data_IF_805091992044
#
_entry.id   IF_805091992044
#
_cell.length_a   1.000
_cell.length_b   1.000
_cell.length_c   1.000
_cell.angle_alpha   90.00
_cell.angle_beta   90.00
_cell.angle_gamma   90.00
#
_symmetry.space_group_name_H-M   'P 1'
#
loop_
_entity.id
_entity.type
_entity.pdbx_description
1 polymer ?
#
# COMPACT_ATOMS: atom_id res chain seq x y z
N UNK A 1 20.69 -1.61 -0.64
CA UNK A 1 20.49 -1.47 0.95
C UNK A 1 19.17 -0.72 1.01
N UNK A 2 19.53 0.39 1.43
CA UNK A 2 18.40 1.38 2.36
C UNK A 2 17.02 1.17 1.45
N UNK A 3 16.83 1.09 0.17
CA UNK A 3 15.71 1.32 -0.66
C UNK A 3 14.75 -0.21 -0.42
N UNK A 4 15.97 -1.08 -0.67
CA UNK A 4 15.64 -2.92 -0.28
C UNK A 4 14.72 -2.89 1.32
N UNK A 5 16.14 -2.67 2.29
CA UNK A 5 14.92 -2.67 3.63
C UNK A 5 13.81 -1.65 4.19
N UNK A 6 13.30 -0.36 3.02
CA UNK A 6 12.03 0.30 2.92
C UNK A 6 11.16 -0.67 2.31
N UNK A 7 11.70 -1.24 1.00
CA UNK A 7 10.43 -1.64 0.76
C UNK A 7 9.91 -3.18 0.99
N UNK A 8 11.01 -3.99 1.82
CA UNK A 8 10.56 -5.20 2.69
C UNK A 8 9.41 -4.76 4.18
N UNK A 9 9.65 -3.17 4.49
CA UNK A 9 9.38 -2.45 5.28
C UNK A 9 7.46 -2.13 5.17
N UNK A 10 7.58 -2.14 3.47
CA UNK A 10 6.62 -1.68 3.23
C UNK A 10 5.64 -2.53 3.04
N UNK A 11 5.89 -3.50 2.63
CA UNK A 11 5.65 -5.06 2.28
C UNK A 11 4.88 -5.60 3.46
N UNK A 12 6.01 -5.85 4.48
CA UNK A 12 5.68 -6.44 5.60
C UNK A 12 5.15 -5.48 6.83
N UNK A 13 4.83 -3.77 7.14
CA UNK A 13 4.65 -3.30 7.88
C UNK A 13 3.06 -3.41 7.82
N UNK A 14 2.68 -3.63 9.34
CA UNK A 14 1.21 -2.93 9.48
C UNK A 14 1.04 -1.33 9.06
N UNK A 15 -0.23 -0.94 8.76
CA UNK A 15 -1.04 0.55 8.34
C UNK A 15 -0.07 1.40 8.86
N UNK A 16 -0.26 1.47 10.36
CA UNK A 16 0.57 1.99 11.50
C UNK A 16 1.81 2.13 11.38
N UNK A 17 2.39 0.78 10.66
CA UNK A 17 3.27 1.32 10.58
C UNK A 17 4.05 1.93 9.82
N UNK A 18 3.36 1.72 8.36
CA UNK A 18 3.63 2.48 7.29
C UNK A 18 3.56 3.72 7.38
N UNK A 19 1.90 4.43 8.22
CA UNK A 19 1.94 5.80 8.40
C UNK A 19 3.02 6.70 9.17
N UNK A 20 3.87 5.88 10.39
CA UNK A 20 4.67 5.94 10.91
C UNK A 20 6.35 6.88 9.83
N UNK A 21 6.73 5.44 9.10
CA UNK A 21 7.81 6.03 8.07
C UNK A 21 7.26 7.05 6.69
N UNK A 22 5.74 7.02 6.88
CA UNK A 22 5.27 8.38 5.70
C UNK A 22 5.93 9.78 6.66
N UNK A 23 5.38 9.76 7.81
CA UNK A 23 5.73 11.01 8.95
C UNK A 23 7.54 11.24 9.18
N UNK A 24 8.46 10.20 8.86
CA UNK A 24 9.34 10.15 8.98
C UNK A 24 10.00 10.76 7.77
N UNK A 25 9.34 11.18 6.29
CA UNK A 25 9.82 11.60 5.04
C UNK A 25 10.33 10.43 4.29
N UNK A 26 9.94 9.47 4.13
CA UNK A 26 10.31 8.31 3.22
C UNK A 26 10.46 8.39 1.62
N UNK A 27 9.10 9.59 1.65
CA UNK A 27 8.47 9.61 0.43
C UNK A 27 9.84 10.51 -0.48
N UNK A 28 10.42 11.77 -0.03
CA UNK A 28 10.99 12.32 -0.98
C UNK A 28 12.36 11.67 -1.12
N UNK A 29 12.82 10.89 -0.07
CA UNK A 29 13.65 9.37 -0.73
C UNK A 29 13.98 8.37 -2.21
N UNK A 30 12.05 8.01 -1.43
CA UNK A 30 11.72 7.09 -2.62
C UNK A 30 11.61 7.73 -3.58
N UNK A 31 11.06 8.99 -4.30
CA UNK A 31 10.53 9.36 -5.23
C UNK A 31 12.45 9.83 -5.86
N UNK A 32 13.20 10.47 -5.19
CA UNK A 32 14.53 10.58 -5.87
C UNK A 32 15.14 9.29 -6.07
N UNK A 33 14.88 7.95 -5.76
CA UNK A 33 15.59 7.02 -6.54
C UNK A 33 14.75 6.42 -7.67
N UNK A 34 13.71 7.26 -8.09
CA UNK A 34 12.78 6.89 -9.26
C UNK A 34 13.78 7.65 -10.16
N UNK A 35 14.73 8.27 -10.14
CA UNK A 35 15.58 8.88 -11.67
C UNK A 35 16.85 7.58 -11.93
N UNK A 36 17.06 6.46 -10.88
CA UNK A 36 17.81 5.21 -11.13
C UNK A 36 17.95 5.12 -12.71
N UNK A 37 18.51 4.02 -13.01
CA UNK A 37 18.80 3.73 -14.32
C UNK A 37 18.62 1.94 -13.95
N UNK A 38 18.43 1.57 -12.51
CA UNK A 38 18.74 0.20 -12.05
C UNK A 38 17.04 -0.44 -12.12
N UNK A 39 16.68 -1.02 -13.26
CA UNK A 39 15.35 -1.59 -13.14
C UNK A 39 14.99 -2.35 -12.13
N UNK A 40 15.72 -2.79 -11.58
CA UNK A 40 15.27 -3.54 -9.89
C UNK A 40 15.20 -2.47 -8.54
N UNK A 41 15.91 -1.40 -8.89
CA UNK A 41 16.17 -0.75 -7.73
C UNK A 41 14.45 0.60 -8.04
N UNK A 42 14.09 0.33 -9.42
CA UNK A 42 12.90 1.19 -9.86
C UNK A 42 11.67 0.31 -9.31
N UNK A 43 11.50 -1.17 -9.55
CA UNK A 43 10.09 -2.07 -9.33
C UNK A 43 10.19 -2.18 -7.74
N UNK A 44 11.85 -2.00 -7.17
CA UNK A 44 11.35 -1.87 -5.54
C UNK A 44 11.33 -0.64 -5.20
N UNK A 45 10.98 0.89 -5.70
CA UNK A 45 10.63 1.96 -5.35
C UNK A 45 8.79 2.15 -5.68
N UNK A 46 9.10 1.68 -6.98
CA UNK A 46 7.59 1.40 -7.14
C UNK A 46 6.33 0.76 -6.48
N UNK A 47 7.01 -0.14 -6.12
CA UNK A 47 6.49 -0.98 -4.92
C UNK A 47 6.53 -0.89 -3.66
N UNK A 48 7.24 -0.17 -3.16
CA UNK A 48 6.98 0.76 -1.71
C UNK A 48 5.85 1.69 -1.97
N UNK A 49 6.17 2.96 -3.23
CA UNK A 49 5.35 3.64 -3.27
C UNK A 49 3.91 3.11 -3.53
N UNK A 50 3.36 2.04 -4.38
CA UNK A 50 2.11 1.52 -4.42
C UNK A 50 2.00 1.60 -2.87
N UNK A 51 2.48 0.64 -1.78
CA UNK A 51 1.94 -0.30 -0.94
C UNK A 51 2.25 0.49 0.20
N UNK A 52 2.70 2.20 -0.01
CA UNK A 52 2.12 3.33 1.50
C UNK A 52 0.63 3.77 0.98
N UNK A 53 0.55 4.25 -0.59
CA UNK A 53 -0.30 5.07 -1.00
C UNK A 53 -1.55 3.95 -0.48
N UNK A 54 -1.44 2.47 -0.75
CA UNK A 54 -2.48 1.49 -0.59
C UNK A 54 -2.48 1.20 1.10
N UNK A 55 -1.88 1.19 2.31
CA UNK A 55 -2.23 1.20 3.17
C UNK A 55 -2.73 2.56 4.33
N UNK A 56 -1.58 3.98 3.66
CA UNK A 56 -2.29 4.93 3.78
C UNK A 56 -3.97 5.11 3.98
N UNK A 57 -5.04 5.53 5.29
CA UNK A 57 -5.92 5.60 5.69
C UNK A 57 -6.40 6.87 4.32
N UNK A 58 -7.74 6.51 4.06
CA UNK A 58 -8.16 7.46 3.06
C UNK A 58 -8.51 9.13 3.26
N UNK A 59 -8.57 8.94 4.49
CA UNK A 59 -8.53 10.97 5.10
C UNK A 59 -6.85 11.21 5.19
N UNK A 60 -5.76 10.75 4.75
CA UNK A 60 -4.73 10.85 4.46
C UNK A 60 -4.26 10.82 3.31
N UNK A 61 -4.95 10.23 1.98
CA UNK A 61 -4.03 9.69 1.24
C UNK A 61 -4.10 10.94 0.17
N UNK A 62 -4.82 11.74 0.30
CA UNK A 62 -4.43 13.26 -0.70
C UNK A 62 -3.54 14.01 0.17
N UNK A 63 -2.95 13.84 1.55
CA UNK A 63 -1.53 14.46 1.68
C UNK A 63 -0.47 13.40 1.15
N UNK A 64 -0.40 12.61 1.47
CA UNK A 64 0.78 11.59 0.97
C UNK A 64 0.59 11.96 -1.15
N UNK A 65 -0.27 11.72 -1.67
CA UNK A 65 -0.48 11.84 -2.97
C UNK A 65 0.14 13.58 -3.29
N UNK A 66 -0.07 14.48 -2.57
CA UNK A 66 0.27 15.88 -2.74
C UNK A 66 1.65 15.52 -2.80
N UNK A 67 2.36 15.17 -1.12
CA UNK A 67 3.61 15.05 -0.82
C UNK A 67 4.67 14.38 -2.08
N UNK A 68 4.01 13.49 -3.03
CA UNK A 68 4.90 12.64 -3.87
C UNK A 68 4.83 13.63 -5.36
N UNK A 69 3.76 14.44 -5.35
CA UNK A 69 4.06 15.60 -6.28
C UNK A 69 4.57 16.68 -6.18
N UNK A 70 5.15 17.35 -4.73
CA UNK A 70 5.29 18.30 -4.81
C UNK A 70 6.67 17.91 -4.37
N UNK A 71 7.59 17.05 -4.53
CA UNK A 71 8.74 16.46 -4.60
C UNK A 71 8.71 15.94 -6.30
N UNK A 72 8.07 16.30 -6.72
CA UNK A 72 8.29 15.69 -8.20
C UNK A 72 8.44 14.55 -8.51
N UNK A 73 8.04 13.77 -7.23
CA UNK A 73 7.69 12.38 -7.63
C UNK A 73 6.76 11.75 -8.94
N UNK A 74 5.22 12.34 -9.14
CA UNK A 74 4.34 12.11 -10.04
C UNK A 74 4.73 12.02 -11.78
N UNK A 75 5.83 13.35 -11.96
CA UNK A 75 6.62 13.31 -13.42
C UNK A 75 7.79 12.33 -13.52
N UNK A 76 8.57 11.85 -12.55
CA UNK A 76 9.26 10.75 -12.83
C UNK A 76 8.21 9.15 -12.96
N UNK A 77 6.92 9.02 -12.13
CA UNK A 77 6.01 7.46 -12.18
C UNK A 77 5.97 7.93 -13.73
N UNK A 78 5.56 9.23 -14.11
CA UNK A 78 5.02 9.27 -15.59
C UNK A 78 5.82 8.98 -16.74
N UNK A 79 7.08 9.10 -16.47
CA UNK A 79 8.54 8.89 -17.24
C UNK A 79 8.93 7.63 -17.75
N UNK A 80 8.19 7.00 -16.30
CA UNK A 80 8.54 5.19 -16.10
C UNK A 80 7.30 4.35 -17.15
N UNK A 81 6.32 5.65 -17.27
CA UNK A 81 5.20 4.62 -18.95
C UNK A 81 5.86 4.68 -19.77
N UNK A 82 7.07 5.55 -19.72
CA UNK A 82 7.91 4.71 -21.14
C UNK A 82 9.35 3.84 -20.94
N UNK A 83 9.20 3.21 -19.74
CA UNK A 83 10.05 2.34 -19.57
C UNK A 83 10.10 1.34 -20.35
N UNK A 84 11.13 0.16 -20.95
CA UNK A 84 11.20 -0.81 -21.66
C UNK A 84 10.93 -2.35 -20.96
N UNK A 85 10.92 -2.08 -19.87
CA UNK A 85 10.11 -3.15 -18.79
C UNK A 85 9.03 -3.02 -18.80
N UNK A 86 8.07 -3.92 -19.35
CA UNK A 86 6.87 -4.31 -19.19
C UNK A 86 6.12 -4.03 -17.63
N UNK A 87 6.94 -4.25 -16.73
CA UNK A 87 6.47 -4.85 -15.39
C UNK A 87 6.58 -3.05 -14.64
N UNK A 88 7.95 -2.05 -15.08
CA UNK A 88 7.56 -0.98 -14.43
C UNK A 88 6.92 -0.04 -15.40
N UNK A 89 6.49 -0.43 -16.51
CA UNK A 89 5.22 0.45 -17.22
C UNK A 89 3.77 0.37 -16.40
N UNK A 90 3.65 -0.95 -16.12
CA UNK A 90 2.37 -1.41 -15.72
C UNK A 90 2.08 -0.76 -14.19
N UNK A 91 3.65 -0.96 -13.56
CA UNK A 91 3.08 -0.40 -12.23
C UNK A 91 3.01 1.13 -12.04
N UNK A 92 4.10 1.78 -12.87
CA UNK A 92 3.70 3.20 -12.83
C UNK A 92 1.97 3.81 -13.43
N UNK A 93 1.62 2.96 -14.20
CA UNK A 93 0.49 3.18 -15.05
C UNK A 93 -0.90 2.70 -13.72
N UNK A 94 -0.78 1.98 -13.45
CA UNK A 94 -1.40 1.68 -11.98
C UNK A 94 -1.68 2.32 -10.70
N UNK A 95 -0.56 3.13 -10.92
CA UNK A 95 -0.47 3.92 -9.49
C UNK A 95 -1.20 5.31 -9.93
N UNK A 96 -0.94 5.57 -11.40
CA UNK A 96 -1.49 6.74 -11.83
C UNK A 96 -2.73 6.62 -12.05
N UNK A 97 -3.45 5.17 -13.11
CA UNK A 97 -4.59 5.80 -12.87
C UNK A 97 -5.19 5.56 -12.00
N UNK A 98 -4.96 4.56 -10.52
CA UNK A 98 -5.81 4.94 -9.84
C UNK A 98 -5.84 6.08 -8.39
N UNK A 99 -4.81 6.91 -8.46
CA UNK A 99 -4.44 7.63 -7.49
C UNK A 99 -3.84 8.98 -7.81
N UNK A 100 -4.08 9.61 -9.31
CA UNK A 100 -3.84 10.77 -10.14
C UNK A 100 -4.57 11.00 -11.43
N UNK A 101 -5.84 9.88 -11.66
CA UNK A 101 -6.46 10.21 -12.94
C UNK A 101 -7.92 10.99 -12.10
N UNK A 102 -8.16 12.13 -12.91
CA UNK A 102 -9.10 12.91 -11.91
C UNK A 102 -10.47 12.34 -12.85
N UNK A 103 -10.85 11.00 -12.29
CA UNK A 103 -12.47 10.99 -11.76
C UNK A 103 -12.62 11.66 -9.95
N UNK A 104 -12.53 12.60 -10.09
CA UNK A 104 -13.33 13.42 -8.75
C UNK A 104 -14.69 13.04 -8.44
N UNK A 105 -15.00 11.82 -8.96
CA UNK A 105 -16.83 11.54 -8.42
C UNK A 105 -16.55 10.55 -7.65
N UNK A 106 -16.67 10.85 -6.51
CA UNK A 106 -18.00 9.53 -5.15
C UNK A 106 -17.74 8.55 -5.56
N UNK A 107 -16.99 7.93 -4.35
CA UNK A 107 -17.56 6.60 -3.96
C UNK A 107 -15.83 5.33 -3.94
N UNK A 108 -14.98 5.38 -3.07
CA UNK A 108 -14.51 4.16 -2.61
C UNK A 108 -14.93 3.64 -1.52
N UNK A 109 -16.43 3.44 -1.47
CA UNK A 109 -16.67 2.76 -0.24
C UNK A 109 -15.92 1.30 -0.44
N UNK A 110 -15.01 0.74 -0.37
CA UNK A 110 -14.45 -1.13 -0.30
C UNK A 110 -15.88 -1.14 0.82
N UNK A 111 -16.75 -2.03 0.53
CA UNK A 111 -17.46 -2.62 0.71
C UNK A 111 -17.03 -4.01 1.28
N UNK A 112 -16.42 -4.34 2.45
CA UNK A 112 -15.63 -5.46 2.67
C UNK A 112 -17.11 -6.19 3.25
N UNK A 113 -17.77 -7.11 2.12
CA UNK A 113 -18.55 -8.29 2.13
C UNK A 113 -18.18 -9.35 3.11
N UNK A 114 -19.49 -9.55 4.00
CA UNK A 114 -19.94 -10.98 4.40
C UNK A 114 -21.44 -10.87 4.29
N UNK A 115 -21.93 -11.67 3.45
CA UNK A 115 -23.57 -11.98 3.40
C UNK A 115 -24.19 -12.54 4.32
N UNK A 116 -25.21 -11.85 4.50
CA UNK A 116 -26.12 -12.35 5.41
C UNK A 116 -26.47 -13.80 5.02
N UNK A 117 -26.20 -14.99 5.58
CA UNK A 117 -26.89 -16.23 5.91
C UNK A 117 -27.33 -17.05 6.59
N UNK A 118 -28.61 -16.83 7.00
CA UNK A 118 -29.25 -17.58 7.78
C UNK A 118 -29.32 -19.13 7.58
N UNK A 119 -28.84 -19.99 8.43
CA UNK A 119 -28.20 -20.98 8.53
C UNK A 119 -28.46 -21.65 9.79
N UNK A 120 -29.13 -21.96 10.45
CA UNK A 120 -29.12 -23.57 11.35
C UNK A 120 -27.88 -24.20 11.43
N UNK A 121 -27.43 -24.33 11.95
CA UNK A 121 -26.43 -25.42 12.39
C UNK A 121 -25.86 -25.50 13.97
N UNK A 122 -26.21 -27.12 14.55
CA UNK A 122 -26.42 -27.52 15.97
C UNK A 122 -24.80 -27.19 16.80
N UNK A 123 -25.19 -26.70 17.99
CA UNK A 123 -23.67 -27.24 18.95
C UNK A 123 -24.13 -28.61 19.48
N UNK A 124 -22.39 -29.51 19.13
CA UNK A 124 -22.57 -30.64 19.27
C UNK A 124 -21.14 -30.94 19.48
N UNK A 125 -20.75 -31.34 20.71
CA UNK A 125 -19.04 -31.91 20.78
C UNK A 125 -17.92 -31.48 21.71
N UNK A 126 -17.96 -31.37 22.87
CA UNK A 126 -17.12 -31.93 23.91
C UNK A 126 -15.44 -31.80 23.67
N UNK A 127 -15.17 -31.70 24.86
CA UNK A 127 -13.74 -31.92 25.70
C UNK A 127 -12.85 -31.35 25.39
N UNK A 128 -12.23 -30.44 26.79
CA UNK A 128 -10.84 -30.78 27.14
C UNK A 128 -11.61 -30.23 28.68
N UNK A 129 -9.98 -31.08 29.59
CA UNK A 129 -10.48 -31.58 30.78
C UNK A 129 -10.14 -30.69 32.00
N UNK A 130 -10.51 -30.85 33.31
CA UNK A 130 -10.10 -30.52 34.67
C UNK A 130 -9.36 -29.51 35.00
N UNK A 131 -9.31 -28.74 35.70
CA UNK A 131 -9.09 -28.10 36.67
C UNK A 131 -10.10 -27.66 38.24
N UNK A 132 -10.00 -28.11 39.01
CA UNK A 132 -10.06 -27.65 40.37
C UNK A 132 -10.19 -26.29 41.07
N UNK A 133 -11.14 -25.37 41.67
CA UNK A 133 -10.94 -24.90 42.88
C UNK A 133 -12.36 -24.38 43.32
N UNK A 134 -12.03 -25.07 44.28
CA UNK A 134 -13.82 -24.60 45.71
C UNK A 134 -12.89 -23.12 46.26
N UNK A 135 -14.32 -22.25 46.37
CA UNK A 135 -14.62 -21.05 46.92
C UNK A 135 -15.86 -21.20 47.84
#
# INVERSE_FOLDING_TARGET
EAAWCISNLTLSGTPPQVAYVVEQGVIHPLCNLLQQHDAQVLQVCLDAIHNILKQTAADKIDDVTTEIEECGGLDKIENLQNHPSQEIYQQAFDIIEKYYSTETDEETSTNGQAPAMEGDFSFNNQTVPHQNFDF
#
